data_IF_277540297825
#
_entry.id   IF_277540297825
#
_cell.length_a   1.000
_cell.length_b   1.000
_cell.length_c   1.000
_cell.angle_alpha   90.00
_cell.angle_beta   90.00
_cell.angle_gamma   90.00
#
_symmetry.space_group_name_H-M   'P 1'
#
loop_
_entity.id
_entity.type
_entity.pdbx_description
1 polymer ?
#
# COMPACT_ATOMS: atom_id res chain seq x y z
N UNK A 1 -3.32 -28.94 -8.08
CA UNK A 1 -4.28 -28.45 -6.84
C UNK A 1 -4.10 -29.30 -5.63
N UNK A 2 -4.71 -30.15 -5.40
CA UNK A 2 -4.27 -31.20 -4.14
C UNK A 2 -3.15 -31.67 -3.97
N UNK A 3 -1.97 -31.47 -4.68
CA UNK A 3 -0.50 -31.53 -4.34
C UNK A 3 -0.11 -30.46 -3.43
N UNK A 4 -0.22 -29.24 -4.01
CA UNK A 4 0.06 -27.66 -3.45
C UNK A 4 -0.51 -26.98 -2.43
N UNK A 5 -2.10 -27.51 -1.96
CA UNK A 5 -3.17 -27.37 -1.13
C UNK A 5 -3.80 -28.20 -0.69
N UNK A 6 -2.52 -29.94 -0.01
CA UNK A 6 -3.48 -30.71 0.39
C UNK A 6 -4.48 -30.22 1.82
N UNK A 7 -4.77 -28.85 2.32
CA UNK A 7 -5.67 -28.69 3.42
C UNK A 7 -6.80 -27.93 2.84
N UNK A 8 -6.50 -27.42 1.35
CA UNK A 8 -7.57 -26.51 0.86
C UNK A 8 -6.55 -25.02 0.67
N UNK A 9 -7.23 -23.91 -0.24
CA UNK A 9 -6.77 -22.85 -0.53
C UNK A 9 -6.86 -22.11 1.03
N UNK A 10 -6.34 -21.39 1.36
CA UNK A 10 -6.63 -20.01 2.76
C UNK A 10 -7.20 -19.40 2.58
N UNK A 11 -8.30 -19.04 3.50
CA UNK A 11 -9.11 -17.82 3.44
C UNK A 11 -7.90 -16.28 3.28
N UNK A 12 -7.94 -15.72 2.08
CA UNK A 12 -6.94 -14.74 1.75
C UNK A 12 -7.51 -13.49 1.72
N UNK A 13 -9.09 -12.98 1.81
CA UNK A 13 -9.85 -11.57 1.85
C UNK A 13 -9.78 -11.40 0.54
N UNK A 14 -11.00 -10.61 0.61
CA UNK A 14 -11.71 -9.76 -1.00
C UNK A 14 -10.81 -8.74 -1.96
N UNK A 15 -9.91 -8.41 -0.68
CA UNK A 15 -9.18 -7.32 -1.41
C UNK A 15 -7.32 -7.69 -1.71
N UNK A 16 -7.13 -8.53 -1.05
CA UNK A 16 -5.87 -9.04 -1.14
C UNK A 16 -5.75 -9.97 -2.51
N UNK A 17 -7.38 -10.28 -3.05
CA UNK A 17 -7.58 -11.06 -4.23
C UNK A 17 -7.30 -9.83 -5.54
N UNK A 18 -8.26 -8.85 -5.37
CA UNK A 18 -8.23 -7.90 -6.18
C UNK A 18 -6.75 -7.12 -6.34
N UNK A 19 -6.23 -7.01 -4.99
CA UNK A 19 -4.34 -6.53 -5.24
C UNK A 19 -4.33 -7.66 -6.24
N UNK A 20 -4.03 -9.05 -5.80
CA UNK A 20 -3.20 -9.89 -6.71
C UNK A 20 -3.40 -9.40 -8.15
N UNK A 21 -4.95 -9.99 -8.79
CA UNK A 21 -5.02 -9.66 -9.71
C UNK A 21 -4.63 -8.28 -10.67
N UNK A 22 -5.17 -7.23 -9.90
CA UNK A 22 -4.85 -6.07 -10.36
C UNK A 22 -3.29 -5.67 -10.40
N UNK A 23 -1.74 -6.45 -9.95
CA UNK A 23 -1.19 -6.55 -9.92
C UNK A 23 -0.43 -7.49 -11.32
N UNK A 24 -1.06 -8.16 -11.61
CA UNK A 24 -1.12 -8.67 -13.32
C UNK A 24 -0.54 -7.69 -14.01
N UNK A 25 0.37 -7.95 -15.34
CA UNK A 25 0.66 -7.37 -15.70
C UNK A 25 -0.21 -7.80 -17.49
N UNK A 26 -1.17 -7.36 -17.68
CA UNK A 26 -2.29 -8.23 -18.81
C UNK A 26 -2.23 -7.58 -19.69
N UNK A 27 -1.31 -8.30 -20.88
CA UNK A 27 -1.12 -7.83 -22.28
C UNK A 27 -1.64 -8.99 -22.87
N UNK A 28 -2.26 -10.28 -22.36
CA UNK A 28 -2.89 -11.57 -22.83
C UNK A 28 -4.20 -11.84 -22.59
N UNK A 29 -4.48 -13.01 -23.14
CA UNK A 29 -6.13 -13.75 -22.54
C UNK A 29 -6.05 -13.96 -21.14
N UNK A 30 -4.65 -14.79 -20.61
CA UNK A 30 -4.85 -15.86 -19.50
C UNK A 30 -3.77 -14.96 -18.11
N UNK A 31 -5.00 -14.93 -17.11
CA UNK A 31 -4.27 -14.50 -15.76
C UNK A 31 -3.76 -16.30 -15.00
N UNK A 32 -2.47 -15.78 -14.97
CA UNK A 32 -2.08 -17.23 -13.87
C UNK A 32 -2.40 -16.88 -12.77
N UNK A 33 -3.18 -17.42 -12.21
CA UNK A 33 -3.09 -17.00 -10.50
C UNK A 33 -2.83 -17.82 -9.70
N UNK A 34 -1.71 -16.91 -8.98
CA UNK A 34 -0.77 -17.52 -7.65
C UNK A 34 -1.20 -17.39 -6.59
N UNK A 35 -1.69 -18.51 -5.69
CA UNK A 35 -2.17 -18.67 -4.57
C UNK A 35 -1.46 -17.52 -3.24
N UNK A 36 -0.11 -17.90 -3.60
CA UNK A 36 1.27 -17.32 -2.43
C UNK A 36 1.18 -16.01 -3.11
N UNK A 37 0.65 -15.49 -4.29
CA UNK A 37 0.90 -14.20 -4.48
C UNK A 37 -0.68 -13.52 -3.78
N UNK A 38 -1.34 -13.62 -3.91
CA UNK A 38 -2.94 -13.78 -3.00
C UNK A 38 -2.14 -13.37 -1.26
N UNK A 39 -1.86 -14.45 -0.63
CA UNK A 39 -1.18 -14.41 0.48
C UNK A 39 -0.37 -13.53 0.72
N UNK A 40 0.58 -12.64 -0.48
CA UNK A 40 1.46 -11.83 0.13
C UNK A 40 0.38 -10.44 0.30
N UNK A 41 -0.51 -10.47 -0.49
CA UNK A 41 -1.28 -9.04 -0.55
C UNK A 41 -2.14 -9.03 0.63
N UNK A 42 -2.35 -10.34 1.21
CA UNK A 42 -2.99 -10.56 2.09
C UNK A 42 -2.41 -9.91 3.66
N UNK A 43 -0.79 -10.28 3.88
CA UNK A 43 0.19 -9.69 4.26
C UNK A 43 -0.18 -8.54 4.42
N UNK A 44 0.13 -7.90 3.03
CA UNK A 44 0.27 -6.36 2.50
C UNK A 44 -0.44 -5.56 3.27
N UNK A 45 -2.17 -6.15 2.94
CA UNK A 45 -2.82 -5.58 3.48
C UNK A 45 -3.08 -5.25 6.02
N UNK A 46 -2.52 -6.60 6.10
CA UNK A 46 -2.80 -6.64 7.59
C UNK A 46 -1.06 -5.84 7.62
N UNK A 47 -0.18 -5.65 6.86
CA UNK A 47 0.56 -4.13 7.08
C UNK A 47 0.43 -2.93 6.95
N UNK A 48 -0.69 -2.52 6.35
CA UNK A 48 -1.34 -1.28 5.92
C UNK A 48 -2.42 -0.93 6.87
N UNK A 49 -2.97 -2.39 7.75
CA UNK A 49 -3.82 -2.03 8.99
C UNK A 49 -3.07 -1.95 10.07
N UNK A 50 -1.83 -2.39 10.65
CA UNK A 50 -0.87 -1.97 11.94
C UNK A 50 -0.36 -0.77 11.59
N UNK A 51 -0.12 -0.33 10.34
CA UNK A 51 0.44 0.77 10.25
C UNK A 51 -0.42 1.77 10.88
N UNK A 52 -1.49 1.75 10.02
CA UNK A 52 -2.44 2.72 10.37
C UNK A 52 -2.81 2.51 11.94
N UNK A 53 -3.35 1.87 12.66
CA UNK A 53 -3.26 1.48 14.22
C UNK A 53 -2.32 1.65 14.74
N UNK A 54 -0.67 1.73 14.50
CA UNK A 54 -0.01 2.58 15.08
C UNK A 54 0.04 4.00 15.16
N UNK A 55 -0.48 4.66 13.70
CA UNK A 55 -0.19 6.48 13.36
C UNK A 55 -1.02 6.60 13.94
N UNK A 56 -2.64 6.22 14.30
CA UNK A 56 -3.81 6.44 15.35
C UNK A 56 -3.30 6.60 16.83
N UNK A 57 -2.62 5.42 17.10
CA UNK A 57 -2.12 5.35 18.63
C UNK A 57 -1.05 6.27 18.85
N UNK A 58 -0.46 6.61 17.59
CA UNK A 58 0.35 7.83 18.04
C UNK A 58 0.41 8.86 18.32
N UNK A 59 -1.01 9.11 17.64
CA UNK A 59 -1.47 10.88 17.36
C UNK A 59 -2.31 10.92 18.46
N UNK A 60 -3.31 9.90 18.82
CA UNK A 60 -4.42 10.04 20.31
C UNK A 60 -5.31 10.65 20.13
N UNK A 61 -6.07 10.35 21.39
CA UNK A 61 -7.66 10.17 20.93
C UNK A 61 -8.22 12.09 20.64
N UNK A 62 -7.55 12.80 21.15
CA UNK A 62 -7.42 14.27 20.98
C UNK A 62 -6.59 14.87 19.88
N UNK A 63 -6.07 14.12 18.90
CA UNK A 63 -6.01 14.34 17.82
C UNK A 63 -6.80 15.54 17.13
N UNK A 64 -6.63 16.26 16.78
CA UNK A 64 -7.17 17.39 15.77
C UNK A 64 -6.35 17.44 14.39
N UNK A 65 -6.84 17.21 13.78
CA UNK A 65 -6.20 17.50 11.57
C UNK A 65 -6.47 19.11 11.90
N UNK A 66 -5.12 19.71 11.43
CA UNK A 66 -5.35 20.85 10.66
C UNK A 66 -5.74 20.79 9.33
N UNK A 67 -6.57 21.45 8.64
CA UNK A 67 -7.03 21.49 7.29
C UNK A 67 -5.75 21.10 6.30
N UNK A 68 -5.91 20.57 5.13
CA UNK A 68 -4.63 19.89 4.20
C UNK A 68 -3.92 21.73 3.60
N UNK A 69 -4.83 22.72 3.82
CA UNK A 69 -4.12 23.54 3.28
C UNK A 69 -3.58 24.50 3.86
N UNK A 70 -3.55 24.10 5.45
CA UNK A 70 -2.82 25.09 6.49
C UNK A 70 -1.52 23.90 6.97
N UNK A 71 -1.74 22.56 6.92
CA UNK A 71 -1.00 21.64 6.87
C UNK A 71 0.66 22.18 6.27
N UNK A 72 1.71 22.50 7.32
CA UNK A 72 2.66 22.58 6.53
C UNK A 72 3.98 21.76 7.20
N UNK A 73 4.75 21.04 6.21
CA UNK A 73 5.38 19.56 6.93
C UNK A 73 6.73 20.32 7.65
N UNK A 74 6.49 20.27 8.95
CA UNK A 74 7.68 21.24 10.04
C UNK A 74 8.89 20.24 9.85
N UNK A 75 9.07 18.50 9.88
CA UNK A 75 10.31 18.26 9.86
C UNK A 75 10.62 17.70 8.76
N UNK A 76 11.80 17.53 8.16
CA UNK A 76 12.39 17.16 7.18
C UNK A 76 12.27 15.32 6.36
N UNK A 77 11.81 15.05 7.35
CA UNK A 77 11.06 13.50 7.25
C UNK A 77 9.86 13.93 6.56
N UNK A 78 8.75 14.60 7.35
CA UNK A 78 7.48 14.59 6.80
C UNK A 78 7.43 15.25 5.85
N UNK A 79 8.17 16.30 5.06
CA UNK A 79 8.67 16.70 3.58
C UNK A 79 9.01 16.04 2.87
N UNK A 80 9.97 14.79 3.17
CA UNK A 80 10.16 13.43 2.61
C UNK A 80 9.44 12.71 1.71
N UNK A 81 8.30 12.40 2.96
CA UNK A 81 7.54 11.27 2.74
C UNK A 81 6.28 11.89 2.20
N UNK A 82 5.83 13.07 2.14
CA UNK A 82 5.14 13.82 1.00
C UNK A 82 5.81 13.99 -0.08
N UNK A 83 6.76 14.24 -0.25
CA UNK A 83 7.55 13.71 -1.96
C UNK A 83 7.50 12.57 -2.51
N UNK A 84 7.45 11.92 -1.63
CA UNK A 84 7.65 10.12 -1.91
C UNK A 84 5.88 10.15 -2.18
N UNK A 85 4.74 10.30 -1.51
CA UNK A 85 3.27 10.27 -1.83
C UNK A 85 3.08 10.75 -3.27
N UNK A 86 3.43 12.27 -3.10
CA UNK A 86 3.25 12.98 -4.49
C UNK A 86 3.90 12.20 -5.94
N UNK A 87 4.83 12.02 -6.27
CA UNK A 87 5.46 11.13 -6.68
C UNK A 87 4.49 9.42 -6.94
N UNK A 88 4.19 9.29 -6.03
CA UNK A 88 3.37 7.51 -6.38
C UNK A 88 2.00 7.92 -6.77
N UNK A 89 1.51 9.26 -6.13
CA UNK A 89 0.10 9.57 -7.26
C UNK A 89 0.34 9.74 -8.46
N UNK A 90 1.12 11.03 -8.45
CA UNK A 90 1.34 10.97 -9.97
C UNK A 90 1.56 9.74 -11.03
N UNK A 91 2.46 9.04 -10.54
CA UNK A 91 3.02 7.70 -10.90
C UNK A 91 1.37 6.75 -11.48
N UNK A 92 0.68 6.48 -9.68
CA UNK A 92 -0.69 5.99 -10.25
C UNK A 92 -1.18 6.61 -11.76
N UNK A 93 -1.83 7.92 -11.00
CA UNK A 93 -2.43 8.86 -12.21
C UNK A 93 -2.17 8.27 -13.56
N UNK A 94 -0.94 8.71 -13.65
CA UNK A 94 -0.24 8.30 -15.52
C UNK A 94 -0.31 6.79 -15.89
N UNK A 95 -0.35 5.36 -14.88
CA UNK A 95 -0.23 4.31 -15.49
C UNK A 95 -2.51 4.04 -15.34
N UNK A 96 -2.74 4.93 -14.55
CA UNK A 96 -4.14 4.64 -14.70
C UNK A 96 -4.88 4.82 -15.78
N UNK A 97 -4.28 6.56 -16.54
CA UNK A 97 -4.68 6.75 -17.82
C UNK A 97 -3.96 6.22 -18.55
N UNK A 98 -3.26 5.34 -18.69
CA UNK A 98 -2.60 4.30 -19.86
C UNK A 98 -3.17 2.76 -19.59
N UNK A 99 -4.35 2.65 -18.71
CA UNK A 99 -4.69 1.64 -18.72
C UNK A 99 -4.03 0.59 -18.37
N UNK A 100 -3.03 0.94 -17.64
CA UNK A 100 -1.94 0.11 -16.69
C UNK A 100 -1.71 -0.07 -15.15
N UNK A 101 -3.11 -0.95 -14.86
CA UNK A 101 -3.39 -1.09 -13.81
C UNK A 101 -2.46 -1.99 -13.43
N UNK A 102 -1.83 -2.35 -13.12
CA UNK A 102 -0.57 -2.87 -12.94
C UNK A 102 0.57 -2.50 -12.32
N UNK A 103 0.88 -1.25 -12.81
CA UNK A 103 1.64 -0.03 -12.64
C UNK A 103 1.22 0.56 -11.47
N UNK A 104 0.09 1.00 -11.81
CA UNK A 104 -0.97 1.78 -10.57
C UNK A 104 -0.40 0.91 -9.59
N UNK A 105 -0.68 -0.27 -9.58
CA UNK A 105 -0.83 -0.89 -8.07
C UNK A 105 0.70 -1.26 -7.39
N UNK A 106 1.84 -1.27 -8.66
CA UNK A 106 3.09 -1.27 -8.20
C UNK A 106 3.15 0.12 -7.40
N UNK A 107 2.66 0.87 -8.04
CA UNK A 107 3.27 2.62 -7.51
C UNK A 107 3.08 2.60 -5.92
N UNK A 108 1.59 2.19 -5.74
CA UNK A 108 0.80 2.27 -4.48
C UNK A 108 1.66 1.34 -3.45
N UNK A 109 1.88 0.23 -3.82
CA UNK A 109 2.77 -0.80 -3.26
C UNK A 109 3.65 -0.17 -2.66
N UNK A 110 4.56 0.40 -3.53
CA UNK A 110 5.84 0.52 -3.10
C UNK A 110 6.07 1.81 -2.23
N UNK A 111 5.09 3.11 -2.58
CA UNK A 111 5.27 3.78 -1.66
C UNK A 111 5.09 3.49 -0.26
N UNK A 112 3.59 2.58 -0.05
CA UNK A 112 3.30 1.96 1.01
C UNK A 112 4.45 1.65 2.11
N UNK A 113 5.11 0.29 1.09
CA UNK A 113 6.33 -0.43 2.14
C UNK A 113 7.37 -0.01 2.22
N UNK A 114 7.91 0.81 1.00
CA UNK A 114 9.54 1.52 0.64
C UNK A 114 9.68 2.88 1.52
N UNK A 115 8.50 3.53 1.47
CA UNK A 115 8.52 4.90 1.87
C UNK A 115 7.89 5.16 3.20
N UNK A 116 6.60 4.54 3.53
CA UNK A 116 5.86 4.94 4.29
C UNK A 116 5.93 3.89 5.69
N UNK A 117 6.53 2.56 5.48
CA UNK A 117 6.89 2.20 6.59
C UNK A 117 8.20 1.11 6.69
N UNK A 118 8.95 1.23 6.07
CA UNK A 118 9.90 0.82 5.89
C UNK A 118 10.64 2.20 6.59
N UNK A 119 10.58 3.22 6.61
CA UNK A 119 11.39 4.59 6.58
C UNK A 119 10.77 5.47 7.05
N UNK A 120 9.65 6.19 6.99
CA UNK A 120 8.91 7.30 7.41
C UNK A 120 8.63 6.57 9.11
N UNK A 121 8.01 5.09 9.47
CA UNK A 121 7.27 5.19 10.89
C UNK A 121 8.31 4.05 11.10
N UNK A 122 9.76 4.06 10.73
CA UNK A 122 11.09 4.21 11.58
C UNK A 122 11.78 5.09 12.27
N UNK A 123 11.56 5.91 11.24
CA UNK A 123 12.45 7.12 11.43
C UNK A 123 12.24 8.27 12.35
N UNK A 124 11.23 8.18 13.23
CA UNK A 124 10.54 9.00 14.16
C UNK A 124 9.72 9.01 14.61
N UNK A 125 9.02 9.82 15.51
CA UNK A 125 7.84 10.34 16.17
C UNK A 125 7.13 10.74 14.70
N UNK A 126 5.26 9.74 14.79
CA UNK A 126 4.83 10.48 13.69
C UNK A 126 4.31 11.91 14.06
N UNK A 127 4.19 12.67 13.14
CA UNK A 127 4.19 14.72 13.67
C UNK A 127 3.39 14.65 12.52
N UNK A 128 2.17 14.47 11.98
CA UNK A 128 1.20 14.84 11.12
C UNK A 128 0.30 15.87 11.93
#
# INVERSE_FOLDING_TARGET
QRRQFPHGIPECGADALRMALCSHNVHGEDIRLEVGRVLSYRHFCNKIWNALKFVLTALGPSFDPQPPEEAVPQHPMDRWVLSRLVQAVGECQRRMEAMEVHGAMAAVHHFWLRSFCDVYLVGGPVRL
#
